data_IF_214919988915
#
_entry.id   IF_214919988915
#
_cell.length_a   1.000
_cell.length_b   1.000
_cell.length_c   1.000
_cell.angle_alpha   90.00
_cell.angle_beta   90.00
_cell.angle_gamma   90.00
#
_symmetry.space_group_name_H-M   'P 1'
#
loop_
_entity.id
_entity.type
_entity.pdbx_description
1 polymer ?
#
# COMPACT_ATOMS: atom_id res chain seq x y z
N UNK A 1 -18.37 30.52 -19.35
CA UNK A 1 -18.13 29.33 -19.79
C UNK A 1 -17.07 28.85 -20.41
N UNK A 2 -16.57 27.79 -19.71
CA UNK A 2 -15.32 27.19 -20.01
C UNK A 2 -14.98 26.91 -21.35
N UNK A 3 -14.08 27.49 -21.91
CA UNK A 3 -13.00 27.20 -23.20
C UNK A 3 -12.95 25.61 -22.81
N UNK A 4 -12.73 25.48 -24.07
CA UNK A 4 -12.60 23.53 -25.14
C UNK A 4 -11.15 23.72 -26.18
N UNK A 5 -10.12 23.23 -25.95
CA UNK A 5 -9.28 23.17 -26.33
C UNK A 5 -8.91 21.88 -27.04
N UNK A 6 -8.65 21.28 -28.61
CA UNK A 6 -7.99 20.03 -28.67
C UNK A 6 -6.35 20.63 -29.41
N UNK A 7 -5.66 19.84 -28.95
CA UNK A 7 -4.16 19.80 -29.40
C UNK A 7 -4.03 18.84 -30.76
N UNK A 8 -3.18 18.77 -31.60
CA UNK A 8 -2.99 17.97 -32.51
C UNK A 8 -2.49 16.21 -32.10
N UNK A 9 -1.73 15.81 -33.20
CA UNK A 9 -1.03 14.40 -32.97
C UNK A 9 0.44 14.76 -32.79
N UNK A 10 1.30 15.48 -32.95
CA UNK A 10 2.39 15.97 -32.67
C UNK A 10 2.76 16.77 -31.76
N UNK A 11 3.79 17.09 -31.15
CA UNK A 11 4.44 17.77 -29.66
C UNK A 11 3.97 19.29 -30.12
N UNK A 12 2.93 19.72 -28.96
CA UNK A 12 2.26 20.82 -28.76
C UNK A 12 2.45 21.91 -27.53
N UNK A 13 2.16 22.77 -27.51
CA UNK A 13 2.36 23.50 -26.10
C UNK A 13 1.24 24.32 -26.15
N UNK A 14 0.55 24.04 -24.91
CA UNK A 14 -0.62 24.96 -24.21
C UNK A 14 -0.15 25.93 -23.09
N UNK A 15 -1.01 27.01 -23.07
CA UNK A 15 -0.99 27.57 -21.41
C UNK A 15 -2.28 27.84 -21.33
N UNK A 16 -2.37 28.07 -20.19
CA UNK A 16 -3.91 28.52 -19.80
C UNK A 16 -4.18 30.44 -19.86
N UNK A 17 -4.07 31.03 -20.20
CA UNK A 17 -4.43 32.55 -20.19
C UNK A 17 -5.42 33.23 -19.07
N UNK A 18 -6.06 32.46 -19.17
CA UNK A 18 -7.85 32.57 -18.52
C UNK A 18 -8.44 31.60 -17.44
N UNK A 19 -9.57 32.51 -17.09
CA UNK A 19 -10.02 31.22 -15.85
C UNK A 19 -10.39 29.75 -16.51
N UNK A 20 -10.13 29.01 -15.55
CA UNK A 20 -10.79 27.54 -15.74
C UNK A 20 -11.06 26.53 -17.18
N UNK A 21 -10.12 26.05 -17.83
CA UNK A 21 -11.12 25.50 -19.45
C UNK A 21 -10.28 24.12 -19.42
N UNK A 22 -10.99 23.80 -20.49
CA UNK A 22 -10.27 22.08 -20.93
C UNK A 22 -9.38 22.12 -22.19
N UNK A 23 -8.46 21.16 -21.83
CA UNK A 23 -7.59 21.05 -22.41
C UNK A 23 -7.37 19.37 -23.21
N UNK A 24 -7.38 19.15 -24.36
CA UNK A 24 -7.24 17.51 -24.58
C UNK A 24 -6.04 17.34 -25.84
N UNK A 25 -4.65 16.67 -25.78
CA UNK A 25 -4.20 16.54 -26.52
C UNK A 25 -4.63 15.12 -27.03
N UNK A 26 -3.67 14.71 -27.98
CA UNK A 26 -4.12 13.48 -28.90
C UNK A 26 -2.96 12.24 -28.92
N UNK A 27 -2.15 12.93 -29.38
CA UNK A 27 -0.74 12.64 -29.08
C UNK A 27 1.13 13.50 -29.73
N UNK A 28 2.15 13.21 -29.53
CA UNK A 28 2.83 13.79 -29.45
C UNK A 28 3.15 13.78 -28.19
N UNK A 29 4.20 14.65 -27.69
CA UNK A 29 5.53 15.08 -26.31
C UNK A 29 4.78 16.43 -26.34
N UNK A 30 3.33 16.80 -25.16
CA UNK A 30 2.86 17.69 -25.41
C UNK A 30 3.67 18.75 -23.61
N UNK A 31 3.07 19.33 -23.74
CA UNK A 31 3.39 20.41 -22.64
C UNK A 31 2.03 21.53 -22.28
N UNK A 32 1.46 21.34 -21.16
CA UNK A 32 0.95 21.98 -20.29
C UNK A 32 0.70 22.68 -19.74
N UNK A 33 0.68 23.74 -19.32
CA UNK A 33 0.87 25.02 -18.25
C UNK A 33 -0.69 25.22 -17.74
N UNK A 34 -1.38 24.81 -16.81
CA UNK A 34 -2.54 25.73 -16.01
C UNK A 34 -2.54 27.19 -15.54
N UNK A 35 -3.12 27.45 -14.42
CA UNK A 35 -3.35 28.41 -14.12
C UNK A 35 -4.22 28.43 -12.28
N UNK A 36 -4.60 29.33 -11.93
CA UNK A 36 -4.81 29.26 -10.65
C UNK A 36 -6.43 29.16 -10.81
N UNK A 37 -7.18 28.27 -11.70
CA UNK A 37 -8.26 28.11 -11.62
C UNK A 37 -8.68 26.37 -12.21
N UNK A 38 -9.26 25.52 -11.36
CA UNK A 38 -9.92 24.00 -11.69
C UNK A 38 -10.13 23.71 -13.34
N UNK A 39 -9.14 23.60 -14.16
CA UNK A 39 -8.52 22.65 -15.48
C UNK A 39 -8.97 21.31 -15.32
N UNK A 40 -9.25 21.25 -16.84
CA UNK A 40 -9.40 20.01 -16.61
C UNK A 40 -7.96 19.54 -18.07
N UNK A 41 -7.28 18.52 -18.01
CA UNK A 41 -6.15 18.16 -18.54
C UNK A 41 -5.71 16.96 -19.39
N UNK A 42 -6.27 16.36 -20.21
CA UNK A 42 -5.72 15.30 -20.94
C UNK A 42 -4.80 15.52 -22.14
N UNK A 43 -3.48 14.60 -21.82
CA UNK A 43 -2.29 14.31 -22.00
C UNK A 43 -2.17 13.46 -23.65
N UNK A 44 -2.75 12.30 -23.70
CA UNK A 44 -3.02 11.78 -24.72
C UNK A 44 -2.00 10.63 -24.87
N UNK A 45 -1.43 10.67 -26.06
CA UNK A 45 -0.04 9.32 -26.32
C UNK A 45 0.89 10.30 -26.96
N UNK A 46 2.20 9.55 -25.64
CA UNK A 46 2.96 10.46 -25.36
C UNK A 46 3.85 10.38 -24.40
N UNK A 47 5.10 11.30 -24.04
CA UNK A 47 5.55 11.44 -22.99
C UNK A 47 5.25 13.14 -22.80
N UNK A 48 4.63 13.00 -22.09
CA UNK A 48 3.68 14.24 -21.74
C UNK A 48 4.20 15.45 -20.18
N UNK A 49 4.07 16.87 -20.27
CA UNK A 49 4.37 17.13 -18.98
C UNK A 49 3.21 18.22 -18.94
N UNK A 50 2.36 18.12 -18.04
CA UNK A 50 1.23 18.85 -17.28
C UNK A 50 2.22 19.31 -15.80
N UNK A 51 1.51 21.07 -15.44
CA UNK A 51 1.63 21.50 -14.46
C UNK A 51 0.22 22.49 -14.34
N UNK A 52 -0.61 21.88 -13.55
CA UNK A 52 -2.20 22.71 -13.58
C UNK A 52 -1.84 23.92 -12.57
N UNK A 53 -1.49 23.68 -11.91
CA UNK A 53 -1.29 25.35 -11.21
C UNK A 53 -2.40 25.51 -9.75
N UNK A 54 -2.87 26.00 -10.19
CA UNK A 54 -4.29 26.16 -8.42
C UNK A 54 -5.81 25.98 -8.99
N UNK A 55 -6.24 26.06 -8.34
CA UNK A 55 -7.69 25.49 -8.14
C UNK A 55 -7.21 23.87 -8.11
N UNK A 56 -8.67 23.22 -8.50
CA UNK A 56 -9.00 21.49 -8.15
C UNK A 56 -8.59 20.95 -9.42
N UNK A 57 -7.95 20.58 -10.23
CA UNK A 57 -7.67 20.43 -11.19
C UNK A 57 -8.21 18.42 -11.70
N UNK A 58 -8.10 18.46 -12.85
CA UNK A 58 -8.61 17.27 -12.93
C UNK A 58 -7.48 16.53 -14.29
N UNK A 59 -6.40 15.49 -14.02
CA UNK A 59 -5.53 15.68 -14.89
C UNK A 59 -5.32 14.28 -15.55
N UNK A 60 -5.38 13.66 -16.70
CA UNK A 60 -4.99 12.07 -17.48
C UNK A 60 -3.82 12.69 -18.53
N UNK A 61 -3.36 12.16 -17.81
CA UNK A 61 -1.86 11.61 -18.49
C UNK A 61 -1.92 10.29 -19.72
N UNK A 62 -2.35 9.24 -19.30
CA UNK A 62 -3.20 8.45 -19.94
C UNK A 62 -1.61 7.36 -20.65
N UNK A 63 -0.66 7.71 -21.68
CA UNK A 63 -0.16 7.03 -22.36
C UNK A 63 1.22 7.02 -22.50
N UNK A 64 2.39 7.05 -21.94
CA UNK A 64 3.67 7.10 -22.44
C UNK A 64 4.24 7.49 -20.60
N UNK A 65 5.33 8.32 -20.47
CA UNK A 65 6.31 8.26 -19.19
C UNK A 65 5.83 9.77 -18.97
N UNK A 66 4.99 10.32 -18.13
CA UNK A 66 4.93 11.40 -18.12
C UNK A 66 4.76 12.61 -16.75
N UNK A 67 5.46 13.25 -16.97
CA UNK A 67 5.53 14.35 -15.71
C UNK A 67 4.27 15.07 -15.01
N UNK A 68 3.44 14.40 -14.45
CA UNK A 68 2.38 15.67 -13.96
C UNK A 68 2.50 16.17 -12.31
N UNK A 69 1.89 17.33 -12.46
CA UNK A 69 2.00 18.37 -11.02
C UNK A 69 0.84 19.13 -11.25
N UNK A 70 -0.34 18.55 -10.38
CA UNK A 70 -1.72 19.48 -9.78
C UNK A 70 -1.16 20.50 -8.94
N UNK A 71 -0.57 21.12 -8.25
CA UNK A 71 -0.20 22.46 -7.58
C UNK A 71 -0.82 22.48 -6.47
N UNK A 72 -1.54 23.61 -6.65
CA UNK A 72 -2.66 24.00 -5.30
C UNK A 72 -3.58 23.84 -5.54
N UNK A 73 -4.28 22.72 -4.52
CA UNK A 73 -5.81 22.74 -4.66
C UNK A 73 -5.91 20.98 -4.44
N UNK A 74 -7.30 20.70 -4.54
CA UNK A 74 -7.48 19.49 -4.39
C UNK A 74 -8.17 18.91 -5.70
N UNK A 75 -6.90 17.53 -6.33
CA UNK A 75 -6.91 17.66 -7.59
C UNK A 75 -7.38 16.10 -7.52
N UNK A 76 -7.25 15.77 -9.25
CA UNK A 76 -7.31 14.31 -9.36
C UNK A 76 -6.39 13.87 -10.38
N UNK A 77 -5.85 13.53 -10.49
CA UNK A 77 -4.63 12.90 -11.19
C UNK A 77 -4.31 11.44 -11.59
N UNK A 78 -5.03 11.08 -12.91
CA UNK A 78 -4.74 9.99 -13.73
C UNK A 78 -3.37 9.77 -14.12
N UNK A 79 -2.32 9.46 -13.88
CA UNK A 79 -1.29 9.04 -14.74
C UNK A 79 -1.70 8.44 -15.69
N UNK A 80 -1.73 7.02 -15.85
CA UNK A 80 -2.00 5.94 -16.54
C UNK A 80 -0.68 5.10 -16.78
N UNK A 81 -0.60 4.99 -18.17
CA UNK A 81 0.58 3.53 -18.37
C UNK A 81 1.39 4.32 -18.73
N UNK A 82 2.91 4.16 -18.53
CA UNK A 82 4.74 4.52 -18.60
C UNK A 82 4.84 4.31 -17.33
N UNK A 83 5.91 4.83 -17.41
CA UNK A 83 6.90 5.13 -15.80
C UNK A 83 6.93 6.81 -15.91
N UNK A 84 6.03 7.08 -14.34
CA UNK A 84 5.51 8.42 -14.67
C UNK A 84 5.95 9.05 -13.38
N UNK A 85 6.17 10.40 -13.21
CA UNK A 85 6.58 11.27 -11.65
C UNK A 85 5.26 11.99 -11.76
N UNK A 86 4.76 11.62 -10.84
CA UNK A 86 3.48 12.34 -10.25
C UNK A 86 3.57 13.17 -9.09
N UNK A 87 2.78 14.38 -8.64
CA UNK A 87 2.97 15.52 -7.44
C UNK A 87 1.30 15.85 -7.78
N UNK A 88 1.08 15.53 -6.47
CA UNK A 88 -0.17 16.25 -6.32
C UNK A 88 0.27 17.50 -5.52
N UNK A 89 0.68 18.00 -4.62
CA UNK A 89 1.28 19.57 -4.55
C UNK A 89 0.57 19.65 -3.32
N UNK A 90 -0.14 20.93 -2.95
CA UNK A 90 -1.01 20.96 -1.68
C UNK A 90 -2.60 21.26 -2.02
N UNK A 91 -2.87 20.30 -0.87
CA UNK A 91 -4.37 20.41 -1.02
C UNK A 91 -4.51 18.72 -0.67
N UNK A 92 -5.92 18.45 -0.55
CA UNK A 92 -6.02 16.69 -0.54
C UNK A 92 -6.29 16.15 -1.65
N UNK A 93 -5.35 15.26 -2.38
CA UNK A 93 -4.90 14.59 -3.57
C UNK A 93 -5.24 13.47 -3.65
N UNK A 94 -6.14 13.28 -4.92
CA UNK A 94 -6.48 12.16 -5.57
C UNK A 94 -5.12 11.23 -6.62
N UNK A 95 -4.49 10.68 -6.29
CA UNK A 95 -3.95 9.85 -7.53
C UNK A 95 -4.39 8.34 -7.35
N UNK A 96 -4.25 8.22 -9.21
CA UNK A 96 -4.53 6.77 -9.37
C UNK A 96 -3.82 6.45 -10.96
N UNK A 97 -3.35 5.41 -10.70
CA UNK A 97 -2.80 4.68 -12.09
C UNK A 97 -3.65 4.80 -12.80
N UNK A 98 -4.97 4.80 -12.77
CA UNK A 98 -6.21 4.97 -13.36
C UNK A 98 -6.90 3.88 -14.13
N UNK A 99 -8.53 4.00 -14.11
CA UNK A 99 -9.18 2.87 -15.10
C UNK A 99 -9.01 2.91 -16.28
N UNK A 100 -8.52 1.34 -17.08
CA UNK A 100 -8.78 1.62 -18.50
C UNK A 100 -7.88 1.42 -19.51
N UNK A 101 -6.74 1.81 -19.27
CA UNK A 101 -5.43 0.80 -19.26
C UNK A 101 -4.52 -0.12 -19.16
N UNK A 102 -5.21 -1.79 -18.90
CA UNK A 102 -4.20 -2.61 -18.74
C UNK A 102 -3.81 -3.16 -19.40
N UNK A 103 -1.97 -3.79 -19.47
CA UNK A 103 -1.91 -3.72 -17.94
C UNK A 103 -1.40 -1.81 -17.72
N UNK A 104 -1.62 -1.37 -16.46
CA UNK A 104 -1.23 -0.24 -15.86
C UNK A 104 -0.19 -0.19 -15.77
N UNK A 105 0.83 -0.34 -16.80
CA UNK A 105 1.94 -0.73 -16.83
C UNK A 105 3.14 0.15 -16.54
N UNK A 106 3.54 0.84 -15.06
CA UNK A 106 4.54 1.51 -15.26
C UNK A 106 5.21 1.16 -13.89
N UNK A 107 6.37 1.87 -13.82
CA UNK A 107 6.90 2.27 -12.15
C UNK A 107 7.35 3.82 -12.04
N UNK A 108 6.50 3.96 -11.19
CA UNK A 108 5.78 5.45 -10.86
C UNK A 108 6.98 5.66 -9.56
N UNK A 109 6.87 7.18 -9.87
CA UNK A 109 7.80 8.11 -8.71
C UNK A 109 6.29 9.10 -8.37
N UNK A 110 6.25 8.72 -7.21
CA UNK A 110 4.28 9.22 -6.77
C UNK A 110 4.61 9.96 -5.55
N UNK A 111 4.21 11.26 -5.18
CA UNK A 111 4.33 11.93 -3.99
C UNK A 111 2.68 13.13 -3.67
N UNK A 112 1.87 12.83 -2.82
CA UNK A 112 0.77 13.33 -2.27
C UNK A 112 1.45 14.94 -2.34
N UNK A 113 2.31 14.82 -1.48
CA UNK A 113 2.57 16.73 -1.40
C UNK A 113 2.31 16.87 0.32
N UNK A 114 1.45 18.11 0.22
CA UNK A 114 0.80 18.46 1.67
C UNK A 114 -0.81 18.37 1.30
N UNK A 115 -1.03 17.92 2.71
CA UNK A 115 -2.26 17.58 3.29
C UNK A 115 -2.68 15.93 2.89
N UNK A 116 -4.36 15.68 3.18
CA UNK A 116 -4.22 14.39 3.16
C UNK A 116 -4.95 13.73 2.25
N UNK A 117 -3.73 12.89 1.35
CA UNK A 117 -3.76 12.63 -0.20
C UNK A 117 -4.30 10.88 -0.08
N UNK A 118 -4.65 10.85 -1.27
CA UNK A 118 -5.08 9.49 -1.09
C UNK A 118 -4.06 8.89 -2.97
N UNK A 119 -3.49 8.07 -2.22
CA UNK A 119 -2.53 7.41 -3.48
C UNK A 119 -3.32 5.79 -3.64
N UNK A 120 -2.92 5.49 -4.87
CA UNK A 120 -3.18 4.18 -5.77
C UNK A 120 -2.24 3.93 -6.86
N UNK A 121 -0.96 3.12 -6.81
CA UNK A 121 -0.15 3.25 -7.75
C UNK A 121 -0.79 2.50 -8.82
N UNK A 122 -0.63 1.46 -8.83
CA UNK A 122 -0.76 0.49 -9.81
C UNK A 122 -0.37 -1.17 -9.64
N UNK A 123 -0.21 -1.52 -11.21
CA UNK A 123 1.00 -2.68 -11.14
C UNK A 123 2.58 -2.13 -11.54
N UNK A 124 3.53 -2.97 -11.44
CA UNK A 124 5.13 -2.87 -11.44
C UNK A 124 5.28 -2.15 -9.82
N UNK A 125 6.48 -2.40 -9.71
CA UNK A 125 7.00 -1.40 -8.55
C UNK A 125 7.55 0.13 -8.31
N UNK A 126 6.76 0.22 -7.74
CA UNK A 126 6.66 1.69 -7.86
C UNK A 126 7.25 2.54 -6.15
N UNK A 127 7.39 3.76 -6.01
CA UNK A 127 7.84 4.72 -4.91
C UNK A 127 7.20 5.48 -4.78
N UNK A 128 6.48 5.41 -3.62
CA UNK A 128 5.33 6.39 -3.02
C UNK A 128 5.75 6.88 -2.02
N UNK A 129 5.46 8.29 -1.84
CA UNK A 129 4.95 9.48 -0.31
C UNK A 129 3.83 10.12 -0.68
N UNK A 130 2.96 9.14 0.88
CA UNK A 130 2.41 10.23 1.14
C UNK A 130 2.29 11.96 0.99
N UNK A 131 3.31 12.22 2.00
CA UNK A 131 3.61 13.55 2.42
C UNK A 131 3.06 13.68 3.45
N UNK A 132 3.13 15.40 3.79
CA UNK A 132 2.92 16.29 5.00
C UNK A 132 1.10 15.39 4.93
N UNK A 133 1.09 14.80 5.98
CA UNK A 133 -0.61 14.50 5.95
C UNK A 133 -0.82 13.33 6.98
N UNK A 134 -1.96 12.61 7.02
CA UNK A 134 -2.82 11.61 7.08
C UNK A 134 -2.58 10.91 6.11
N UNK A 135 -2.05 10.20 5.35
CA UNK A 135 -2.16 9.70 4.08
C UNK A 135 -3.32 8.47 3.85
N UNK A 136 -3.92 8.03 3.10
CA UNK A 136 -4.15 6.86 2.17
C UNK A 136 -3.16 6.39 1.05
N UNK A 137 -2.16 5.36 1.26
CA UNK A 137 -1.58 4.89 -0.15
C UNK A 137 -1.81 3.14 0.03
N UNK A 138 -2.01 3.23 -1.34
CA UNK A 138 -2.37 1.34 -1.77
C UNK A 138 -0.64 1.48 -3.09
N UNK A 139 -0.25 0.57 -2.60
CA UNK A 139 0.98 0.32 -3.93
C UNK A 139 0.13 -0.93 -4.87
N UNK A 140 -0.35 -1.64 -4.43
CA UNK A 140 -1.25 -2.24 -5.44
C UNK A 140 -0.20 -3.77 -6.15
N UNK A 141 -0.19 -4.37 -7.22
CA UNK A 141 0.57 -5.14 -7.75
C UNK A 141 2.42 -4.91 -7.81
N UNK A 142 3.21 -5.63 -7.34
CA UNK A 142 4.77 -5.17 -7.46
C UNK A 142 5.36 -4.93 -6.11
N UNK A 143 6.54 -5.06 -6.35
CA UNK A 143 7.42 -5.09 -4.88
C UNK A 143 7.62 -3.26 -4.72
N UNK A 144 6.96 -2.09 -4.09
CA UNK A 144 6.88 -1.17 -4.01
C UNK A 144 7.32 -0.67 -2.87
N UNK A 145 8.05 0.44 -2.94
CA UNK A 145 8.39 1.18 -1.85
C UNK A 145 7.90 2.57 -1.61
N UNK A 146 7.49 2.39 -0.10
CA UNK A 146 6.57 3.58 0.73
C UNK A 146 7.58 4.22 1.59
N UNK A 147 7.42 5.54 1.52
CA UNK A 147 7.82 6.57 2.83
C UNK A 147 6.62 7.18 3.12
N UNK A 148 6.46 7.01 4.72
CA UNK A 148 5.71 7.26 5.51
C UNK A 148 5.83 8.50 6.35
N UNK A 149 5.21 9.24 6.48
CA UNK A 149 5.41 10.49 7.09
C UNK A 149 3.91 11.27 7.65
N UNK A 150 3.53 11.50 8.84
CA UNK A 150 2.79 11.51 9.25
C UNK A 150 1.87 10.46 10.02
N UNK A 151 -0.02 10.38 9.39
CA UNK A 151 -0.62 8.93 10.63
C UNK A 151 -1.26 8.66 9.33
N UNK A 152 -0.69 7.68 8.43
CA UNK A 152 -0.69 7.25 7.16
C UNK A 152 -1.33 5.77 7.30
N UNK A 153 -2.26 5.49 6.41
CA UNK A 153 -3.25 4.35 6.56
C UNK A 153 -2.36 3.54 5.32
N UNK A 154 -1.34 2.57 5.04
CA UNK A 154 -0.57 2.19 4.27
C UNK A 154 -1.08 0.63 3.52
N UNK A 155 -1.55 0.39 2.36
CA UNK A 155 -1.19 -1.29 1.63
C UNK A 155 -0.57 -1.58 0.52
N UNK A 156 0.11 -2.14 1.35
CA UNK A 156 1.14 -2.70 -0.06
C UNK A 156 0.64 -3.01 -1.31
N UNK A 157 0.24 -4.72 -0.80
CA UNK A 157 -0.75 -5.30 -1.62
C UNK A 157 -0.27 -6.34 -2.27
N UNK A 158 -0.05 -7.06 -3.49
CA UNK A 158 0.34 -7.57 -3.72
C UNK A 158 1.74 -7.84 -4.39
N UNK A 159 3.05 -8.36 -3.40
CA UNK A 159 4.51 -8.51 -3.80
C UNK A 159 5.64 -8.41 -2.45
N UNK A 160 6.37 -7.74 -3.06
CA UNK A 160 7.51 -7.59 -1.33
C UNK A 160 7.92 -6.24 -1.26
N UNK A 161 6.86 -5.41 -0.55
CA UNK A 161 6.61 -4.39 -0.05
C UNK A 161 7.99 -3.69 0.75
N UNK A 162 8.31 -2.24 0.46
CA UNK A 162 8.81 -1.80 1.80
C UNK A 162 8.63 -0.48 1.84
N UNK A 163 8.36 -0.05 3.67
CA UNK A 163 8.00 0.73 3.95
C UNK A 163 9.27 1.25 4.41
N UNK A 164 9.25 2.92 4.52
CA UNK A 164 10.33 3.75 5.51
C UNK A 164 9.69 4.33 6.76
N UNK A 165 10.07 4.41 7.80
CA UNK A 165 9.76 5.61 8.99
C UNK A 165 11.20 6.33 8.76
N UNK A 166 10.81 7.86 9.22
CA UNK A 166 12.14 8.49 9.74
C UNK A 166 12.31 8.08 11.33
N UNK A 167 13.40 8.00 11.32
CA UNK A 167 14.38 8.06 13.01
C UNK A 167 14.42 6.35 13.12
N UNK A 168 14.38 5.88 14.03
CA UNK A 168 15.11 4.64 14.70
C UNK A 168 14.29 4.04 15.01
N UNK A 169 14.42 2.38 14.41
CA UNK A 169 13.52 1.66 14.69
C UNK A 169 13.33 1.30 16.38
N UNK A 170 13.69 1.66 17.70
CA UNK A 170 14.16 1.97 18.65
C UNK A 170 12.67 3.05 19.28
N UNK A 171 12.17 3.97 18.31
CA UNK A 171 11.11 5.01 18.76
C UNK A 171 10.02 4.69 18.68
N UNK A 172 9.80 3.22 17.45
CA UNK A 172 8.65 2.72 17.01
C UNK A 172 8.20 1.47 18.24
N UNK A 173 6.88 1.18 18.59
CA UNK A 173 6.53 0.52 18.45
C UNK A 173 4.61 -0.29 17.74
N UNK A 174 5.65 -1.30 17.74
CA UNK A 174 5.06 -2.46 16.62
C UNK A 174 3.73 -3.36 17.62
N UNK A 175 2.70 -2.88 16.85
CA UNK A 175 1.19 -3.95 17.44
C UNK A 175 0.86 -4.34 15.96
N UNK A 176 0.76 -6.01 16.15
CA UNK A 176 -0.12 -6.74 14.91
C UNK A 176 -0.96 -7.04 15.96
N UNK A 177 -2.49 -6.30 14.96
CA UNK A 177 -3.68 -7.45 14.90
C UNK A 177 -4.28 -7.97 14.47
N UNK A 178 -5.46 -8.80 15.23
CA UNK A 178 -5.07 -10.01 14.77
C UNK A 178 -6.23 -10.00 13.54
N UNK A 179 -5.82 -8.96 12.39
CA UNK A 179 -6.15 -8.62 11.32
C UNK A 179 -5.32 -9.12 10.46
N UNK A 180 -4.09 -9.21 10.71
CA UNK A 180 -2.95 -8.80 9.63
C UNK A 180 -2.56 -7.47 9.48
N UNK A 181 -3.21 -6.44 10.32
CA UNK A 181 -2.46 -5.17 10.21
C UNK A 181 -2.00 -4.62 11.56
N UNK A 182 -0.78 -4.16 11.08
CA UNK A 182 0.30 -3.76 11.89
C UNK A 182 0.04 -1.66 12.33
N UNK A 183 -0.20 -1.85 13.62
CA UNK A 183 -0.29 -0.58 14.28
C UNK A 183 0.85 -0.11 14.77
N UNK A 184 1.66 0.87 13.58
CA UNK A 184 2.88 1.35 14.23
C UNK A 184 2.91 2.81 14.67
N UNK A 185 3.83 2.90 16.30
CA UNK A 185 3.54 3.67 16.62
C UNK A 185 4.63 4.58 17.06
N UNK A 186 5.06 5.82 17.59
CA UNK A 186 6.52 6.35 17.19
C UNK A 186 6.60 7.48 16.88
N UNK A 187 7.52 8.31 17.30
CA UNK A 187 8.78 9.76 17.20
C UNK A 187 7.44 10.76 16.98
N UNK A 188 5.87 10.67 17.04
CA UNK A 188 4.80 11.94 17.40
C UNK A 188 3.77 11.03 16.03
N UNK A 189 4.11 9.97 15.99
CA UNK A 189 3.15 9.23 14.41
C UNK A 189 2.42 8.22 14.36
N UNK A 190 1.71 7.95 13.93
CA UNK A 190 0.73 6.44 13.76
C UNK A 190 0.39 5.65 12.56
N UNK A 191 1.41 4.68 12.09
CA UNK A 191 0.76 4.30 10.96
C UNK A 191 -0.13 3.52 10.89
N UNK A 192 -0.80 2.75 10.33
CA UNK A 192 -1.65 1.86 9.46
C UNK A 192 -0.98 0.58 8.92
N UNK A 193 -0.28 0.17 9.23
CA UNK A 193 0.06 -0.56 7.75
C UNK A 193 -0.25 -2.35 7.70
N UNK A 194 -0.30 -2.93 6.37
CA UNK A 194 -1.11 -4.04 5.63
C UNK A 194 -0.37 -4.37 4.30
N UNK A 195 -0.11 -5.74 4.26
CA UNK A 195 0.45 -5.87 2.85
C UNK A 195 1.96 -5.49 3.12
N UNK A 196 2.86 -4.98 3.69
CA UNK A 196 3.97 -4.86 3.51
C UNK A 196 5.35 -5.91 4.32
N UNK A 197 6.09 -6.18 3.90
CA UNK A 197 6.75 -7.20 4.38
C UNK A 197 7.92 -6.70 5.19
N UNK A 198 8.53 -5.11 4.54
CA UNK A 198 9.30 -4.77 5.49
C UNK A 198 9.02 -3.30 5.75
N UNK A 199 9.58 -2.96 7.39
CA UNK A 199 9.48 -2.11 7.73
C UNK A 199 11.22 -1.17 7.54
N UNK A 200 11.50 0.19 6.98
CA UNK A 200 13.07 0.23 6.98
C UNK A 200 13.07 1.57 7.96
N UNK A 201 14.00 1.71 9.02
CA UNK A 201 14.46 3.03 9.84
C UNK A 201 15.78 3.04 9.29
N UNK A 202 16.21 4.65 10.29
CA UNK A 202 17.60 5.10 10.41
C UNK A 202 18.56 4.18 10.57
N UNK A 203 18.32 3.07 11.30
CA UNK A 203 19.69 2.14 11.85
C UNK A 203 19.16 0.82 11.77
N UNK A 204 18.07 0.38 11.22
CA UNK A 204 17.97 -0.85 11.23
C UNK A 204 16.65 -1.14 9.96
N UNK A 205 16.24 -2.86 10.13
CA UNK A 205 15.10 -3.18 9.28
C UNK A 205 14.08 -4.25 10.37
N UNK A 206 13.13 -3.82 10.08
CA UNK A 206 12.11 -4.93 10.72
C UNK A 206 11.44 -5.66 9.79
N UNK A 207 11.78 -7.23 9.85
CA UNK A 207 10.68 -7.36 8.62
C UNK A 207 9.50 -7.99 9.29
N UNK A 208 8.67 -7.34 8.66
CA UNK A 208 7.12 -7.91 8.77
C UNK A 208 6.48 -9.23 8.55
N UNK A 209 7.08 -9.64 7.34
CA UNK A 209 6.81 -11.23 7.10
C UNK A 209 7.68 -12.35 7.92
N UNK A 210 6.25 -12.71 8.67
CA UNK A 210 6.52 -13.57 9.29
C UNK A 210 6.56 -14.90 8.43
N UNK A 211 7.86 -14.97 7.42
CA UNK A 211 8.35 -15.91 7.13
C UNK A 211 8.26 -17.62 8.08
N UNK A 212 7.38 -18.15 7.90
CA UNK A 212 6.42 -19.37 8.19
C UNK A 212 7.10 -20.46 7.54
N UNK A 213 7.73 -20.21 6.20
CA UNK A 213 8.73 -21.22 5.69
C UNK A 213 10.47 -21.54 6.38
N UNK A 214 10.83 -20.38 6.59
CA UNK A 214 12.09 -20.24 7.78
C UNK A 214 11.91 -20.82 8.91
N UNK A 215 10.58 -21.18 9.60
CA UNK A 215 10.34 -22.22 10.79
C UNK A 215 10.42 -23.47 10.43
N UNK A 216 10.32 -23.94 9.32
CA UNK A 216 10.71 -25.32 8.63
C UNK A 216 11.73 -26.06 9.61
N UNK A 217 12.58 -25.22 10.10
CA UNK A 217 14.01 -25.36 11.02
C UNK A 217 14.17 -25.26 12.25
N UNK A 218 13.28 -23.82 12.45
CA UNK A 218 13.05 -23.29 14.07
C UNK A 218 12.01 -24.05 14.92
N UNK A 219 12.37 -24.76 16.25
CA UNK A 219 11.55 -25.30 16.97
C UNK A 219 10.46 -24.47 17.17
N UNK A 220 9.47 -25.07 17.56
CA UNK A 220 7.94 -24.47 17.62
C UNK A 220 7.70 -23.24 18.76
N UNK A 221 9.12 -23.41 19.67
CA UNK A 221 9.25 -22.39 20.65
C UNK A 221 9.78 -20.98 19.98
N UNK A 222 10.31 -21.02 19.24
CA UNK A 222 11.11 -20.05 18.68
C UNK A 222 9.77 -19.20 17.79
N UNK A 223 8.54 -19.51 17.24
CA UNK A 223 7.74 -19.63 16.56
C UNK A 223 6.49 -18.82 17.13
N UNK A 224 6.95 -19.18 18.35
CA UNK A 224 5.64 -18.94 19.36
C UNK A 224 6.15 -17.93 20.33
N UNK A 225 7.54 -17.23 20.16
CA UNK A 225 8.01 -16.07 20.75
C UNK A 225 7.80 -15.15 19.74
N UNK A 226 7.84 -15.03 18.50
CA UNK A 226 7.72 -14.42 17.51
C UNK A 226 6.50 -13.31 17.00
N UNK A 227 5.20 -14.68 16.82
CA UNK A 227 4.26 -14.52 16.20
C UNK A 227 3.14 -14.07 17.55
N UNK A 228 3.33 -14.22 18.67
CA UNK A 228 2.41 -14.64 19.92
C UNK A 228 1.15 -15.40 20.05
N UNK A 229 1.33 -16.21 20.75
CA UNK A 229 0.23 -17.05 20.91
C UNK A 229 -0.92 -17.09 20.07
N UNK A 230 -1.55 -16.18 20.45
CA UNK A 230 -3.33 -15.77 19.96
C UNK A 230 -3.31 -15.80 18.56
N UNK A 231 -2.33 -15.01 17.87
CA UNK A 231 -2.63 -15.17 16.74
C UNK A 231 -2.81 -16.44 15.68
N UNK A 232 -1.55 -17.27 16.10
CA UNK A 232 -1.18 -18.80 15.87
C UNK A 232 -2.53 -19.51 15.53
N UNK A 233 -3.36 -19.57 17.04
CA UNK A 233 -4.47 -20.16 16.69
C UNK A 233 -5.42 -20.46 15.90
N UNK A 234 -5.77 -19.13 15.35
CA UNK A 234 -6.82 -18.38 14.55
C UNK A 234 -6.65 -18.65 13.68
N UNK A 235 -5.07 -18.49 12.76
CA UNK A 235 -4.76 -18.77 11.57
C UNK A 235 -4.39 -19.99 11.38
N UNK A 236 -4.45 -21.37 12.67
CA UNK A 236 -4.11 -22.85 11.95
C UNK A 236 -5.53 -23.45 11.80
N UNK A 237 -6.48 -22.48 12.59
CA UNK A 237 -7.56 -23.20 13.03
C UNK A 237 -8.79 -22.70 11.52
N UNK A 238 -8.52 -21.56 10.81
CA UNK A 238 -9.37 -20.91 10.31
C UNK A 238 -8.96 -21.63 8.58
N UNK A 239 -10.22 -22.42 8.18
CA UNK A 239 -11.08 -22.63 7.21
C UNK A 239 -12.08 -23.53 7.46
N UNK A 240 -11.97 -24.51 7.85
CA UNK A 240 -12.94 -25.79 7.82
C UNK A 240 -13.71 -25.92 8.89
N UNK A 241 -14.07 -24.84 9.90
CA UNK A 241 -15.57 -25.48 10.80
C UNK A 241 -16.43 -24.59 10.70
N UNK A 242 -17.68 -24.77 9.89
CA UNK A 242 -18.80 -24.10 9.38
C UNK A 242 -19.41 -23.37 11.16
N UNK A 243 -20.17 -22.34 10.59
CA UNK A 243 -20.71 -21.77 11.07
C UNK A 243 -21.12 -22.18 13.30
N UNK A 244 -20.58 -22.80 13.83
CA UNK A 244 -20.39 -23.26 15.04
C UNK A 244 -18.12 -23.33 15.58
N UNK A 245 -17.69 -22.29 15.81
CA UNK A 245 -16.64 -22.00 16.43
C UNK A 245 -15.94 -23.03 17.39
N UNK A 246 -15.09 -23.74 16.99
CA UNK A 246 -14.16 -24.44 18.33
C UNK A 246 -13.31 -23.36 19.66
N UNK A 247 -14.31 -23.06 20.70
CA UNK A 247 -13.60 -22.78 21.60
C UNK A 247 -12.97 -23.44 22.24
N UNK A 248 -11.31 -22.63 22.66
CA UNK A 248 -10.56 -23.42 23.73
C UNK A 248 -10.87 -24.27 24.25
N UNK A 249 -12.02 -24.67 24.98
CA UNK A 249 -12.64 -25.30 25.81
C UNK A 249 -12.99 -26.65 25.36
N UNK A 250 -13.40 -26.67 23.98
CA UNK A 250 -14.10 -28.25 23.21
C UNK A 250 -12.80 -28.33 22.84
N UNK A 251 -11.84 -28.60 22.99
CA UNK A 251 -10.32 -29.32 23.08
C UNK A 251 -9.52 -29.89 24.33
N UNK A 252 -10.45 -29.15 25.28
CA UNK A 252 -10.43 -30.02 26.87
C UNK A 252 -11.15 -31.50 27.28
N UNK A 253 -12.34 -31.25 26.33
CA UNK A 253 -13.47 -31.98 26.81
C UNK A 253 -13.79 -33.26 25.61
N UNK A 254 -12.29 -32.96 24.85
CA UNK A 254 -12.10 -34.50 24.02
C UNK A 254 -13.14 -34.97 22.59
N UNK A 255 -13.80 -33.80 22.36
CA UNK A 255 -14.88 -33.84 21.14
C UNK A 255 -13.97 -33.98 19.94
N UNK A 256 -13.17 -33.00 19.77
CA UNK A 256 -12.37 -33.44 18.43
C UNK A 256 -10.93 -33.93 18.28
N UNK A 257 -11.40 -35.15 17.48
CA UNK A 257 -10.68 -35.98 16.46
C UNK A 257 -9.22 -35.38 16.08
N UNK A 258 -8.38 -34.84 16.50
CA UNK A 258 -7.28 -33.62 16.07
C UNK A 258 -6.39 -35.07 14.80
N UNK A 259 -6.69 -36.12 14.88
CA UNK A 259 -6.19 -36.73 13.21
C UNK A 259 -7.24 -36.38 11.98
N UNK A 260 -8.66 -35.96 12.23
CA UNK A 260 -9.56 -35.65 11.23
C UNK A 260 -9.16 -34.20 10.93
N UNK A 261 -8.05 -33.74 11.08
CA UNK A 261 -7.93 -32.06 11.42
C UNK A 261 -6.81 -32.42 9.66
N UNK A 262 -6.30 -33.19 9.25
CA UNK A 262 -5.13 -33.14 7.84
C UNK A 262 -3.68 -33.15 8.75
N UNK A 263 -3.53 -33.10 9.70
CA UNK A 263 -1.94 -32.45 10.37
C UNK A 263 -1.38 -34.04 10.32
N UNK A 264 0.09 -33.61 9.62
CA UNK A 264 1.03 -34.80 9.82
C UNK A 264 1.30 -35.33 11.10
N UNK A 265 1.65 -37.02 11.06
CA UNK A 265 1.71 -37.53 12.50
C UNK A 265 2.89 -36.87 13.37
N UNK A 266 4.14 -36.46 12.51
CA UNK A 266 5.38 -34.87 13.27
C UNK A 266 4.43 -34.07 13.70
N UNK A 267 3.59 -33.34 13.11
CA UNK A 267 2.86 -32.42 13.67
C UNK A 267 2.19 -32.73 15.31
N UNK A 268 1.63 -33.66 15.05
CA UNK A 268 0.61 -34.20 15.94
C UNK A 268 1.12 -34.44 17.48
N UNK A 269 2.71 -35.25 17.07
CA UNK A 269 3.66 -35.70 18.42
C UNK A 269 4.35 -34.34 18.57
N UNK A 270 4.43 -33.26 17.91
CA UNK A 270 4.92 -31.86 18.42
C UNK A 270 3.83 -31.39 19.21
N UNK A 271 2.82 -31.64 18.95
CA UNK A 271 1.76 -31.19 19.85
C UNK A 271 1.19 -31.44 21.43
N UNK A 272 1.39 -32.81 20.86
CA UNK A 272 0.18 -33.65 21.82
C UNK A 272 1.13 -34.58 22.73
N UNK A 273 2.57 -34.60 22.38
CA UNK A 273 3.60 -35.59 22.45
C UNK A 273 4.28 -35.97 23.65
N UNK A 274 4.75 -36.07 24.93
CA UNK A 274 5.36 -36.24 25.66
C UNK A 274 6.68 -34.66 25.91
N UNK A 275 6.29 -33.49 26.65
CA UNK A 275 7.24 -32.23 26.61
C UNK A 275 6.75 -31.28 24.97
N UNK A 276 5.42 -31.57 24.39
CA UNK A 276 4.86 -30.75 23.46
C UNK A 276 4.31 -29.72 24.23
N UNK A 277 3.54 -29.13 23.11
CA UNK A 277 3.60 -27.39 23.48
C UNK A 277 1.67 -27.42 24.63
N UNK A 278 1.05 -28.61 23.96
CA UNK A 278 -0.13 -28.73 25.28
C UNK A 278 0.00 -29.19 26.58
N UNK A 279 0.88 -29.99 26.23
CA UNK A 279 1.68 -30.89 28.06
C UNK A 279 2.11 -29.28 28.83
N UNK A 280 2.66 -28.32 27.81
CA UNK A 280 3.41 -27.30 28.66
C UNK A 280 2.47 -26.40 29.17
N UNK A 281 1.25 -26.48 28.18
CA UNK A 281 0.41 -25.03 28.78
C UNK A 281 -0.93 -26.50 29.78
N UNK A 282 -1.01 -27.06 30.23
CA UNK A 282 -1.76 -27.92 30.56
C UNK A 282 -1.88 -27.94 32.19
N UNK A 283 -0.19 -28.38 32.00
CA UNK A 283 0.53 -28.44 33.20
C UNK A 283 -0.07 -30.06 33.98
N UNK A 284 -0.18 -30.93 33.20
CA UNK A 284 -0.01 -32.70 33.63
C UNK A 284 0.72 -33.49 33.01
N UNK A 285 1.96 -33.83 33.32
CA UNK A 285 2.08 -34.65 34.23
C UNK A 285 2.36 -34.12 35.62
#
# INVERSE_FOLDING_TARGET
>A
MSDTYFLTAGDDTFVFENRQGSVFAQGGNDSVLGNDGANRIGLGTGNDVAQAGGGNDVIWGNAGNDEIDGGAGNDTLFHGAGDDIVRGGSGNDIVYGGPGISPNSGRDDIDGGAGNDTIYAGDMNDTLRGGEGDDLIGGGDGDDVIYMDGNDTVYGGNGEDTAYLDGNAGDYLLTLNGSGLFEISGNGDKQAVFGVEKIVTANGVINLDLDLSNLVGAGLGDVLNEVGLNGLLDTLLGENIGDGGLHLDDLVDGVVDLADLGLTQSLLDDLLGPGGVLDDLLGIL
#
